data_IF_903412481139
#
_entry.id   IF_903412481139
#
_cell.length_a   1.000
_cell.length_b   1.000
_cell.length_c   1.000
_cell.angle_alpha   90.00
_cell.angle_beta   90.00
_cell.angle_gamma   90.00
#
_symmetry.space_group_name_H-M   'P 1'
#
loop_
_entity.id
_entity.type
_entity.pdbx_description
1 polymer ?
#
# COMPACT_ATOMS: atom_id res chain seq x y z
N UNK A 1 2.46 -6.92 -1.79
CA UNK A 1 2.03 -6.83 -3.59
C UNK A 1 2.68 -5.68 -3.67
N UNK A 2 2.12 -4.72 -3.44
CA UNK A 2 2.24 -3.47 -4.52
C UNK A 2 3.77 -2.76 -4.14
N UNK A 3 3.95 -3.03 -2.61
CA UNK A 3 5.20 -2.63 -2.26
C UNK A 3 6.04 -3.37 -2.64
N UNK A 4 6.25 -4.57 -3.29
CA UNK A 4 7.29 -5.26 -3.98
C UNK A 4 7.39 -5.08 -5.98
N UNK A 5 6.33 -4.17 -6.29
CA UNK A 5 6.04 -4.03 -7.76
C UNK A 5 7.61 -3.73 -8.17
N UNK A 6 8.66 -2.28 -7.09
CA UNK A 6 9.52 -2.05 -7.33
C UNK A 6 10.74 -2.79 -7.72
N UNK A 7 10.11 -4.20 -7.27
CA UNK A 7 11.32 -5.67 -7.62
C UNK A 7 11.72 -5.68 -9.11
N UNK A 8 9.79 -5.75 -9.86
CA UNK A 8 8.98 -6.08 -11.52
C UNK A 8 10.39 -5.18 -11.90
N UNK A 9 10.25 -4.08 -11.48
CA UNK A 9 10.74 -2.75 -12.54
C UNK A 9 12.14 -2.73 -12.42
N UNK A 10 12.52 -2.67 -11.08
CA UNK A 10 14.10 -2.97 -11.52
C UNK A 10 14.85 -4.06 -12.27
N UNK A 11 14.29 -5.13 -12.15
CA UNK A 11 14.62 -6.52 -12.39
C UNK A 11 14.18 -6.27 -14.20
N UNK A 12 13.41 -5.52 -14.79
CA UNK A 12 13.09 -5.59 -16.44
C UNK A 12 14.18 -4.24 -16.32
N UNK A 13 14.71 -3.48 -15.52
CA UNK A 13 15.83 -2.73 -16.02
C UNK A 13 17.25 -2.86 -16.68
N UNK A 14 17.53 -4.13 -15.49
CA UNK A 14 18.54 -4.65 -15.52
C UNK A 14 18.29 -5.87 -16.75
N UNK A 15 17.24 -6.14 -16.78
CA UNK A 15 17.25 -7.35 -17.37
C UNK A 15 16.11 -7.19 -18.99
N UNK A 16 16.03 -6.24 -19.73
CA UNK A 16 14.89 -5.99 -20.59
C UNK A 16 14.26 -7.01 -21.29
N UNK A 17 14.95 -8.23 -21.78
CA UNK A 17 14.61 -9.10 -22.46
C UNK A 17 14.14 -10.15 -21.56
N UNK A 18 14.50 -10.30 -20.14
CA UNK A 18 13.98 -11.67 -19.78
C UNK A 18 12.48 -11.64 -19.42
N UNK A 19 12.20 -13.04 -19.28
CA UNK A 19 10.48 -13.77 -18.88
C UNK A 19 10.15 -13.19 -17.46
N UNK A 20 9.88 -12.32 -16.85
CA UNK A 20 9.20 -12.14 -15.84
C UNK A 20 8.24 -12.44 -15.23
N UNK A 21 7.99 -13.24 -14.62
CA UNK A 21 6.50 -13.55 -14.05
C UNK A 21 6.49 -13.43 -12.63
N UNK A 22 5.13 -12.90 -12.09
CA UNK A 22 4.92 -12.60 -10.32
C UNK A 22 3.79 -13.81 -10.14
N UNK A 23 4.26 -14.66 -9.03
CA UNK A 23 3.38 -15.52 -8.42
C UNK A 23 2.59 -14.54 -7.11
N UNK A 24 1.29 -14.49 -7.23
CA UNK A 24 0.68 -13.91 -5.80
C UNK A 24 -1.22 -14.93 -6.14
N UNK A 25 -1.41 -14.02 -4.81
CA UNK A 25 -2.85 -14.74 -4.47
C UNK A 25 -4.32 -13.78 -5.03
N UNK A 26 -5.19 -14.75 -5.41
CA UNK A 26 -6.32 -13.68 -5.69
C UNK A 26 -6.34 -12.39 -5.54
N UNK A 27 -6.52 -12.42 -4.48
CA UNK A 27 -7.04 -10.51 -4.07
C UNK A 27 -5.88 -9.28 -4.19
N UNK A 28 -4.64 -10.30 -4.70
CA UNK A 28 -3.76 -8.77 -4.94
C UNK A 28 -3.20 -9.09 -6.84
N UNK A 29 -4.06 -9.93 -7.31
CA UNK A 29 -4.12 -9.69 -8.82
C UNK A 29 -4.31 -8.66 -9.66
N UNK A 30 -5.47 -7.82 -8.62
CA UNK A 30 -5.51 -6.60 -9.34
C UNK A 30 -4.56 -5.37 -9.47
N UNK A 31 -3.77 -5.41 -8.09
CA UNK A 31 -2.39 -4.47 -8.04
C UNK A 31 -1.47 -4.66 -9.31
N UNK A 32 -1.15 -5.70 -9.96
CA UNK A 32 -0.29 -6.33 -10.74
C UNK A 32 -0.58 -6.43 -12.02
N UNK A 33 -2.18 -6.38 -12.37
CA UNK A 33 -2.26 -6.68 -13.47
C UNK A 33 -2.53 -5.24 -14.83
N UNK A 34 -2.08 -5.36 -15.97
CA UNK A 34 -1.52 -4.35 -16.52
C UNK A 34 -0.29 -3.69 -16.18
N UNK A 35 0.68 -4.49 -15.36
CA UNK A 35 1.76 -3.99 -14.84
C UNK A 35 3.20 -4.08 -15.98
N UNK A 36 3.69 -3.54 -17.37
CA UNK A 36 4.49 -3.31 -17.54
C UNK A 36 6.19 -4.03 -17.81
N UNK A 37 6.06 -4.03 -16.63
CA UNK A 37 7.13 -4.76 -16.38
C UNK A 37 6.93 -6.12 -16.04
N UNK A 38 6.16 -6.78 -16.19
CA UNK A 38 5.71 -8.29 -15.91
C UNK A 38 5.14 -9.04 -17.04
N UNK A 39 5.51 -10.13 -17.26
CA UNK A 39 5.19 -10.95 -18.93
C UNK A 39 3.90 -11.46 -18.47
N UNK A 40 3.42 -12.23 -17.50
CA UNK A 40 2.86 -12.96 -16.54
C UNK A 40 2.40 -13.44 -15.03
N UNK A 41 1.10 -12.91 -14.83
CA UNK A 41 0.99 -13.08 -13.29
C UNK A 41 0.29 -14.63 -12.82
N UNK A 42 1.35 -15.63 -12.42
CA UNK A 42 0.77 -17.04 -11.31
C UNK A 42 -0.04 -16.65 -10.66
N UNK A 43 -1.17 -16.98 -10.62
CA UNK A 43 -2.39 -17.24 -9.53
C UNK A 43 -2.22 -18.44 -9.17
N UNK A 44 -1.70 -17.99 -7.75
CA UNK A 44 -2.11 -19.30 -6.74
C UNK A 44 -3.70 -19.39 -5.94
N UNK A 45 -4.41 -19.95 -6.46
CA UNK A 45 -5.65 -20.26 -5.35
C UNK A 45 -5.58 -21.10 -4.32
N UNK A 46 -5.30 -20.99 -3.41
CA UNK A 46 -5.86 -21.95 -2.13
C UNK A 46 -6.26 -23.05 -2.33
N UNK A 47 -7.78 -22.70 -2.97
CA UNK A 47 -8.90 -23.87 -2.69
C UNK A 47 -8.80 -24.44 -4.33
N UNK A 48 -8.56 -23.78 -4.85
CA UNK A 48 -8.23 -24.13 -6.21
C UNK A 48 -6.82 -25.60 -6.66
N UNK A 49 -5.94 -24.68 -6.82
CA UNK A 49 -4.60 -25.76 -6.74
C UNK A 49 -3.64 -26.56 -5.63
N UNK A 50 -3.51 -27.31 -5.58
CA UNK A 50 -2.80 -27.86 -4.50
C UNK A 50 -1.02 -27.34 -4.49
N UNK A 51 -0.64 -27.18 -3.36
CA UNK A 51 1.42 -26.86 -3.49
C UNK A 51 1.53 -27.79 -4.14
N UNK A 52 1.52 -29.18 -4.44
CA UNK A 52 2.11 -29.99 -5.34
C UNK A 52 1.88 -29.44 -6.76
N UNK A 53 0.53 -29.30 -7.36
CA UNK A 53 0.12 -28.50 -8.61
C UNK A 53 1.10 -27.65 -8.94
N UNK A 54 1.00 -26.74 -7.90
CA UNK A 54 1.75 -25.12 -7.95
C UNK A 54 3.38 -25.42 -8.04
N UNK A 55 3.40 -26.73 -7.57
CA UNK A 55 5.29 -26.74 -7.92
C UNK A 55 5.25 -27.63 -9.05
N UNK A 56 4.82 -28.25 -9.45
CA UNK A 56 4.88 -28.58 -10.85
C UNK A 56 4.46 -27.92 -11.75
N UNK A 57 3.33 -26.46 -11.96
CA UNK A 57 3.64 -26.04 -12.92
C UNK A 57 4.59 -24.89 -12.89
N UNK A 58 5.31 -23.99 -11.60
CA UNK A 58 6.44 -23.53 -11.79
C UNK A 58 7.62 -24.13 -11.92
N UNK A 59 7.93 -25.65 -11.85
CA UNK A 59 8.69 -26.43 -12.39
C UNK A 59 9.01 -26.50 -13.83
N UNK A 60 7.49 -26.84 -14.42
CA UNK A 60 7.28 -26.51 -15.87
C UNK A 60 8.00 -24.94 -16.94
N UNK A 61 7.87 -24.08 -15.95
CA UNK A 61 8.36 -22.75 -16.33
C UNK A 61 9.85 -22.71 -16.69
N UNK A 62 10.78 -23.44 -16.01
CA UNK A 62 11.61 -23.50 -15.73
C UNK A 62 13.23 -22.50 -15.48
N UNK A 63 12.29 -21.25 -14.56
CA UNK A 63 12.62 -20.05 -14.50
C UNK A 63 14.37 -20.44 -14.28
N UNK A 64 14.87 -19.52 -14.62
CA UNK A 64 16.54 -19.29 -14.03
C UNK A 64 16.65 -18.51 -12.87
N UNK A 65 16.01 -18.32 -12.43
CA UNK A 65 16.13 -17.24 -11.13
C UNK A 65 14.71 -17.38 -10.84
N UNK A 66 14.66 -17.58 -9.36
CA UNK A 66 13.25 -17.16 -8.31
C UNK A 66 13.38 -16.24 -7.01
N UNK A 67 13.26 -15.14 -7.03
CA UNK A 67 13.05 -14.42 -5.73
C UNK A 67 11.87 -14.75 -4.90
N UNK A 68 11.97 -15.17 -3.97
CA UNK A 68 11.15 -15.08 -2.90
C UNK A 68 11.11 -14.08 -1.45
N UNK A 69 10.69 -13.04 -2.19
CA UNK A 69 10.39 -11.42 -0.90
C UNK A 69 9.29 -12.16 0.15
N UNK A 70 8.75 -12.93 0.73
CA UNK A 70 7.49 -13.43 1.77
C UNK A 70 8.45 -13.80 2.36
N UNK A 71 9.36 -15.02 2.39
CA UNK A 71 10.36 -15.70 2.92
C UNK A 71 9.32 -16.32 3.96
N UNK A 72 8.52 -16.99 3.92
CA UNK A 72 7.53 -17.84 4.61
C UNK A 72 7.87 -19.11 4.43
N UNK A 73 7.45 -20.48 5.07
CA UNK A 73 7.72 -21.54 5.23
C UNK A 73 7.73 -22.27 3.71
N UNK A 74 6.35 -21.67 3.63
CA UNK A 74 5.87 -22.47 2.19
C UNK A 74 6.05 -21.64 1.23
N UNK A 75 6.69 -20.60 0.63
CA UNK A 75 6.74 -19.71 -0.01
C UNK A 75 8.76 -20.08 -0.38
N UNK A 76 9.38 -20.36 0.85
CA UNK A 76 11.11 -21.24 1.06
C UNK A 76 10.95 -22.47 0.55
N UNK A 77 9.32 -23.36 0.45
CA UNK A 77 9.56 -25.07 -0.05
C UNK A 77 9.22 -24.61 -1.61
N UNK A 78 8.18 -23.72 -1.90
CA UNK A 78 8.19 -23.38 -3.03
C UNK A 78 9.49 -23.24 -3.91
N UNK A 79 10.18 -22.29 -3.69
CA UNK A 79 11.69 -21.77 -4.18
C UNK A 79 12.23 -22.83 -4.24
N UNK A 80 12.57 -23.88 -3.59
CA UNK A 80 13.34 -24.80 -3.30
C UNK A 80 13.13 -25.55 -4.21
N UNK A 81 11.67 -26.27 -4.72
CA UNK A 81 11.13 -27.41 -5.68
C UNK A 81 11.25 -26.32 -6.92
N UNK A 82 11.42 -25.59 -7.44
CA UNK A 82 10.99 -24.84 -8.53
C UNK A 82 12.06 -25.23 -9.21
N UNK A 83 12.81 -26.03 -9.04
CA UNK A 83 14.49 -26.21 -9.84
C UNK A 83 15.14 -25.18 -10.37
N UNK A 84 14.95 -23.63 -10.09
CA UNK A 84 16.03 -22.59 -10.39
C UNK A 84 17.37 -23.22 -10.34
N UNK A 85 18.41 -22.15 -10.60
CA UNK A 85 19.12 -22.09 -10.56
C UNK A 85 19.69 -21.29 -9.73
N UNK A 86 19.13 -20.15 -9.53
CA UNK A 86 19.44 -19.00 -8.44
C UNK A 86 17.92 -18.90 -7.87
N UNK A 87 18.33 -18.92 -6.61
CA UNK A 87 17.06 -18.87 -5.29
C UNK A 87 17.57 -17.75 -4.86
N UNK A 88 16.99 -17.01 -4.84
CA UNK A 88 16.97 -15.81 -3.57
C UNK A 88 16.01 -15.74 -2.68
N UNK A 89 16.28 -15.27 -1.64
CA UNK A 89 15.96 -14.78 -0.62
C UNK A 89 16.02 -14.58 0.60
N UNK A 90 15.90 -14.36 2.27
CA UNK A 90 16.25 -13.78 2.95
C UNK A 90 17.06 -15.18 4.22
N UNK A 91 17.86 -14.41 5.14
CA UNK A 91 18.75 -15.52 5.81
C UNK A 91 17.64 -15.67 7.50
N UNK A 92 16.07 -15.97 6.72
CA UNK A 92 16.06 -16.66 8.38
C UNK A 92 16.29 -17.71 8.63
N UNK A 93 15.97 -17.61 9.98
CA UNK A 93 15.75 -19.14 11.07
C UNK A 93 14.71 -20.39 10.33
N UNK A 94 15.61 -21.57 9.81
CA UNK A 94 14.89 -22.86 9.13
C UNK A 94 14.45 -22.52 7.74
N UNK A 95 14.83 -21.48 7.34
CA UNK A 95 14.40 -21.21 5.62
C UNK A 95 15.64 -20.88 4.59
N UNK A 96 16.90 -21.56 5.17
CA UNK A 96 18.02 -20.95 4.61
C UNK A 96 18.23 -22.44 3.40
N UNK A 97 18.06 -23.25 3.91
CA UNK A 97 17.69 -24.55 2.82
C UNK A 97 17.49 -24.67 1.32
N UNK A 98 16.63 -23.36 1.20
CA UNK A 98 15.89 -23.07 0.07
C UNK A 98 16.81 -22.31 -0.83
N UNK A 99 16.94 -21.28 -0.56
CA UNK A 99 18.34 -20.41 -1.35
C UNK A 99 19.19 -21.11 -1.53
N UNK A 100 20.08 -20.45 -2.85
CA UNK A 100 21.39 -20.30 -3.31
C UNK A 100 21.99 -18.87 -2.99
N UNK A 101 20.95 -18.21 -2.71
CA UNK A 101 21.80 -16.50 -2.56
C UNK A 101 20.67 -15.68 -1.24
N UNK A 102 21.45 -15.18 -0.08
CA UNK A 102 20.43 -15.33 0.77
C UNK A 102 20.98 -13.11 1.31
N UNK A 103 19.56 -12.55 0.83
CA UNK A 103 20.03 -11.22 1.59
C UNK A 103 19.93 -11.06 3.11
N UNK A 104 20.66 -10.42 3.90
CA UNK A 104 20.82 -10.06 5.22
C UNK A 104 19.36 -9.68 5.78
N UNK A 105 18.54 -10.15 6.72
CA UNK A 105 17.36 -9.90 7.25
C UNK A 105 17.50 -8.92 8.06
N UNK A 106 17.10 -7.38 7.25
CA UNK A 106 17.42 -6.36 8.26
C UNK A 106 15.64 -5.31 8.58
N UNK A 107 15.01 -6.68 8.12
CA UNK A 107 13.27 -6.57 8.50
C UNK A 107 12.70 -5.52 9.58
N UNK A 108 13.33 -5.02 10.94
CA UNK A 108 13.29 -4.24 12.09
C UNK A 108 13.41 -3.03 11.67
N UNK A 109 14.21 -2.58 10.61
CA UNK A 109 15.14 -1.75 10.85
C UNK A 109 15.06 -0.44 9.31
N UNK A 110 14.23 -1.44 8.33
CA UNK A 110 14.17 -0.53 7.24
C UNK A 110 12.78 -0.75 6.22
N UNK A 111 12.41 0.11 5.86
CA UNK A 111 10.96 0.24 4.89
C UNK A 111 11.00 -1.27 4.19
N UNK A 112 9.45 -1.81 4.21
CA UNK A 112 9.64 -3.02 3.75
C UNK A 112 10.01 -2.76 1.89
N UNK A 113 9.62 -1.38 1.20
CA UNK A 113 10.23 -1.55 -0.15
C UNK A 113 11.99 -2.05 0.00
N UNK A 114 12.01 -0.91 1.24
CA UNK A 114 13.99 -1.35 0.59
C UNK A 114 14.17 -2.94 1.19
N UNK A 115 13.67 -3.23 2.14
CA UNK A 115 13.88 -5.02 2.36
C UNK A 115 13.41 -5.52 1.33
N UNK A 116 12.58 -5.80 0.25
CA UNK A 116 12.34 -6.16 -0.45
C UNK A 116 13.51 -5.82 -1.97
N UNK A 117 14.00 -4.80 -2.11
CA UNK A 117 15.27 -4.31 -2.85
C UNK A 117 16.54 -5.25 -2.44
N UNK A 118 16.93 -5.20 -1.12
CA UNK A 118 17.94 -6.01 -0.54
C UNK A 118 17.73 -7.07 -1.23
N UNK A 119 17.43 -8.17 -1.58
CA UNK A 119 16.88 -8.86 -2.72
C UNK A 119 17.20 -8.95 -3.65
N UNK A 120 17.42 -7.96 -4.62
CA UNK A 120 18.19 -7.49 -5.96
C UNK A 120 19.42 -7.12 -4.99
N UNK A 121 19.86 -6.28 -4.96
CA UNK A 121 21.21 -6.44 -4.54
C UNK A 121 22.09 -7.30 -3.67
N UNK A 122 21.49 -8.42 -3.05
CA UNK A 122 22.31 -9.58 -3.04
C UNK A 122 22.39 -10.49 -3.88
N UNK A 123 22.36 -10.04 -5.54
CA UNK A 123 22.43 -10.66 -6.32
C UNK A 123 23.36 -9.76 -7.52
N UNK A 124 23.99 -8.45 -7.42
CA UNK A 124 23.96 -7.59 -8.01
C UNK A 124 23.43 -7.01 -9.24
N UNK A 125 22.47 -6.70 -8.91
CA UNK A 125 21.35 -6.33 -9.72
C UNK A 125 21.07 -4.24 -8.80
N UNK A 126 21.53 -3.69 -9.48
CA UNK A 126 21.78 -2.03 -9.46
C UNK A 126 20.17 -1.89 -9.23
N UNK A 127 20.02 -0.86 -8.28
CA UNK A 127 18.80 -0.16 -8.16
C UNK A 127 18.66 1.24 -8.40
N UNK A 128 18.13 0.98 -9.97
CA UNK A 128 17.71 2.10 -10.89
C UNK A 128 16.65 3.13 -10.52
N UNK A 129 15.52 2.42 -10.32
CA UNK A 129 14.28 3.27 -9.88
C UNK A 129 13.77 2.75 -7.85
N UNK A 130 13.73 3.77 -7.55
CA UNK A 130 12.87 3.93 -6.43
C UNK A 130 11.35 4.49 -6.37
N UNK A 131 10.78 4.17 -7.44
CA UNK A 131 9.56 4.50 -7.78
C UNK A 131 8.73 3.39 -7.32
N UNK A 132 7.44 2.54 -6.15
CA UNK A 132 6.51 1.87 -6.77
C UNK A 132 5.41 2.30 -8.18
N UNK A 133 5.06 1.04 -8.68
CA UNK A 133 4.34 1.46 -9.63
C UNK A 133 3.07 0.66 -9.40
N UNK A 134 2.25 1.37 -9.94
CA UNK A 134 0.92 1.24 -10.14
C UNK A 134 0.11 1.59 -11.05
N UNK A 135 -0.38 0.29 -11.78
CA UNK A 135 -0.95 0.24 -13.16
C UNK A 135 -2.57 1.01 -13.20
N UNK A 136 -2.61 1.73 -14.41
CA UNK A 136 -4.34 2.74 -14.18
C UNK A 136 -4.32 2.39 -15.78
N UNK A 137 -5.78 2.17 -16.36
CA UNK A 137 -6.01 2.18 -17.75
C UNK A 137 -6.79 3.65 -18.40
N UNK A 138 -6.84 3.81 -19.82
CA UNK A 138 -7.09 5.36 -19.74
C UNK A 138 -8.64 4.97 -19.42
N UNK A 139 -9.35 3.89 -19.21
CA UNK A 139 -10.74 3.86 -18.85
C UNK A 139 -10.88 4.05 -17.43
N UNK A 140 -9.94 3.45 -16.54
CA UNK A 140 -10.18 4.02 -15.22
C UNK A 140 -10.02 5.03 -14.56
N UNK A 141 -9.09 5.51 -15.57
CA UNK A 141 -9.26 7.50 -15.68
C UNK A 141 -10.17 8.58 -15.78
N UNK A 142 -10.71 7.63 -17.34
CA UNK A 142 -12.37 8.31 -17.46
C UNK A 142 -13.59 8.09 -16.72
N UNK A 143 -13.48 7.03 -16.08
CA UNK A 143 -14.67 6.55 -15.37
C UNK A 143 -14.68 7.87 -13.43
N UNK A 144 -13.15 8.04 -13.48
CA UNK A 144 -13.14 8.91 -12.71
C UNK A 144 -13.85 10.40 -13.05
N UNK A 145 -12.63 10.82 -14.25
CA UNK A 145 -13.29 12.14 -14.47
C UNK A 145 -14.41 12.03 -14.74
N UNK A 146 -15.55 11.86 -15.11
CA UNK A 146 -16.93 11.76 -15.43
C UNK A 146 -17.33 11.82 -14.07
N UNK A 147 -17.09 11.18 -13.21
CA UNK A 147 -17.49 10.97 -11.23
C UNK A 147 -17.71 12.47 -11.07
N UNK A 148 -15.97 12.75 -11.53
CA UNK A 148 -15.98 14.33 -11.21
C UNK A 148 -16.17 15.25 -12.05
N UNK A 149 -16.56 15.39 -12.93
CA UNK A 149 -17.28 16.53 -13.57
C UNK A 149 -18.61 16.15 -13.61
N UNK A 150 -19.74 15.27 -12.98
CA UNK A 150 -20.74 15.09 -12.56
C UNK A 150 -21.08 15.67 -11.33
N UNK A 151 -20.47 15.82 -10.51
CA UNK A 151 -20.09 16.30 -9.15
C UNK A 151 -19.31 17.82 -9.50
N UNK A 152 -18.99 18.29 -10.22
CA UNK A 152 -18.42 19.63 -10.37
C UNK A 152 -17.46 20.24 -9.50
N UNK A 153 -16.91 18.63 -9.30
CA UNK A 153 -15.96 18.77 -8.33
C UNK A 153 -14.31 19.75 -9.31
N UNK A 154 -13.70 20.41 -8.50
CA UNK A 154 -12.52 21.07 -8.94
C UNK A 154 -11.41 20.31 -8.41
N UNK A 155 -10.33 19.95 -9.26
CA UNK A 155 -9.44 19.00 -8.65
C UNK A 155 -8.35 19.72 -8.27
N UNK A 156 -8.09 20.88 -8.16
CA UNK A 156 -7.41 21.46 -7.42
C UNK A 156 -7.75 22.08 -5.83
N UNK A 157 -8.46 21.63 -5.30
CA UNK A 157 -9.18 21.27 -4.02
C UNK A 157 -9.59 19.68 -3.55
N UNK A 158 -9.24 18.73 -4.29
CA UNK A 158 -9.70 17.54 -3.93
C UNK A 158 -9.09 17.16 -2.59
N UNK A 159 -9.79 16.50 -1.50
CA UNK A 159 -8.85 16.38 -0.37
C UNK A 159 -9.42 14.46 -0.31
N UNK A 160 -8.56 13.69 -0.09
CA UNK A 160 -9.06 12.30 -0.23
C UNK A 160 -9.27 12.12 1.56
N UNK A 161 -10.29 11.39 2.19
CA UNK A 161 -10.08 10.81 3.10
C UNK A 161 -10.46 9.20 3.19
N UNK A 162 -9.69 8.82 3.36
CA UNK A 162 -9.64 7.18 3.67
C UNK A 162 -10.08 6.37 5.14
N UNK A 163 -10.86 5.97 6.00
CA UNK A 163 -10.71 5.57 6.90
C UNK A 163 -11.03 3.89 7.18
N UNK A 164 -10.44 3.58 6.36
CA UNK A 164 -10.63 1.67 5.88
C UNK A 164 -9.51 1.51 6.74
N UNK A 165 -9.33 0.63 7.57
CA UNK A 165 -8.13 -0.29 7.62
C UNK A 165 -8.12 -2.09 8.54
N UNK A 166 -7.14 -2.63 7.80
CA UNK A 166 -7.54 -3.95 7.77
C UNK A 166 -7.77 -4.79 9.02
N UNK A 167 -7.24 -3.68 10.48
CA UNK A 167 -7.71 -4.59 11.45
C UNK A 167 -8.71 -3.17 11.84
N UNK A 168 -9.60 -3.64 13.28
CA UNK A 168 -10.21 -2.67 14.17
C UNK A 168 -9.65 -1.79 14.46
N UNK A 169 -8.04 -2.13 15.30
CA UNK A 169 -6.91 -2.04 16.15
C UNK A 169 -6.36 -0.77 14.88
N UNK A 170 -6.22 -0.51 13.51
CA UNK A 170 -5.69 0.21 12.96
C UNK A 170 -6.68 1.83 12.39
N UNK A 171 -8.09 1.87 12.97
CA UNK A 171 -8.95 2.89 12.81
C UNK A 171 -9.18 3.31 13.81
N UNK A 172 -9.05 4.98 13.36
CA UNK A 172 -9.27 5.91 13.89
C UNK A 172 -10.47 6.35 13.65
N UNK A 173 -11.09 6.80 14.83
CA UNK A 173 -12.59 7.09 15.07
C UNK A 173 -13.00 7.53 14.22
N UNK A 174 -14.23 7.35 13.78
CA UNK A 174 -15.46 8.23 12.59
C UNK A 174 -15.78 9.55 12.94
N UNK A 175 -15.90 9.89 14.32
CA UNK A 175 -16.25 10.80 14.77
C UNK A 175 -15.39 12.23 14.52
N UNK A 176 -14.14 11.60 14.38
CA UNK A 176 -12.78 12.25 14.39
C UNK A 176 -12.56 13.08 12.83
N UNK A 177 -13.23 11.56 11.76
CA UNK A 177 -12.35 12.23 10.78
C UNK A 177 -13.85 13.03 10.46
N UNK A 178 -14.91 12.93 10.95
CA UNK A 178 -15.96 13.93 10.84
C UNK A 178 -15.33 15.23 10.92
N UNK A 179 -15.27 15.51 12.37
CA UNK A 179 -14.20 16.67 12.28
C UNK A 179 -13.48 17.22 12.23
N UNK A 180 -12.29 16.26 11.57
CA UNK A 180 -10.88 16.67 10.75
C UNK A 180 -11.29 17.35 9.29
N UNK A 181 -12.68 16.57 8.84
CA UNK A 181 -13.04 16.83 7.31
C UNK A 181 -13.29 18.48 7.21
N UNK A 182 -14.44 18.99 8.45
CA UNK A 182 -14.60 20.04 8.65
C UNK A 182 -13.54 21.07 8.81
N UNK A 183 -12.58 20.71 9.90
CA UNK A 183 -11.37 21.28 9.39
C UNK A 183 -10.83 21.88 8.17
N UNK A 184 -10.65 20.95 7.47
CA UNK A 184 -9.95 20.93 6.45
C UNK A 184 -10.76 21.79 5.95
N UNK A 185 -12.14 21.45 5.10
CA UNK A 185 -12.93 22.67 4.45
C UNK A 185 -12.59 24.19 4.96
N UNK A 186 -12.72 23.84 6.21
CA UNK A 186 -12.96 25.47 6.51
C UNK A 186 -10.89 26.22 6.59
N UNK A 187 -10.68 25.49 6.57
CA UNK A 187 -8.51 25.99 6.67
C UNK A 187 -8.06 26.07 5.36
N UNK A 188 -8.49 24.88 4.54
CA UNK A 188 -7.87 24.93 3.22
C UNK A 188 -9.04 24.93 1.85
N UNK A 189 -10.22 25.12 2.67
CA UNK A 189 -11.09 24.88 1.07
C UNK A 189 -10.99 23.98 0.61
N UNK A 190 -11.23 22.80 1.60
CA UNK A 190 -11.22 21.23 0.63
C UNK A 190 -12.44 20.96 0.33
N UNK A 191 -12.36 20.40 -0.92
CA UNK A 191 -13.37 19.85 -1.35
C UNK A 191 -12.93 18.43 -1.09
N UNK A 192 -14.03 17.61 0.09
CA UNK A 192 -13.24 16.39 0.93
C UNK A 192 -14.16 15.33 0.13
N UNK A 193 -13.61 14.23 -0.69
CA UNK A 193 -13.91 13.14 -0.99
C UNK A 193 -13.69 11.72 0.00
N UNK A 194 -14.75 11.00 0.74
CA UNK A 194 -14.96 9.45 1.57
C UNK A 194 -14.88 9.20 0.70
N UNK A 195 -13.43 7.97 0.24
CA UNK A 195 -12.95 6.59 -0.07
C UNK A 195 -13.79 5.63 0.42
N UNK A 196 -13.95 4.76 -0.18
CA UNK A 196 -14.61 3.36 0.47
C UNK A 196 -14.06 2.22 -0.08
N UNK A 197 -14.95 1.20 0.43
CA UNK A 197 -14.07 -0.24 -0.08
C UNK A 197 -15.63 -1.33 0.35
N UNK A 198 -15.53 -2.71 -0.37
CA UNK A 198 -16.49 -3.67 0.25
C UNK A 198 -16.83 -3.50 1.87
N UNK A 199 -17.97 -3.29 2.15
CA UNK A 199 -18.24 -3.33 3.63
C UNK A 199 -18.20 -1.54 4.16
N UNK A 200 -17.63 -1.39 3.73
CA UNK A 200 -17.54 0.11 4.20
C UNK A 200 -18.03 1.11 4.13
N UNK A 201 -19.44 1.35 2.79
CA UNK A 201 -20.47 2.31 2.76
C UNK A 201 -21.02 2.99 4.56
N UNK A 202 -21.72 2.10 5.27
CA UNK A 202 -21.99 2.53 6.71
C UNK A 202 -20.80 3.43 7.28
N UNK A 203 -19.74 3.10 6.81
CA UNK A 203 -18.66 3.85 7.81
C UNK A 203 -18.59 5.78 6.91
N UNK A 204 -18.92 5.60 5.73
CA UNK A 204 -18.72 7.00 5.24
C UNK A 204 -19.89 7.54 5.18
N UNK A 205 -21.07 7.19 5.49
CA UNK A 205 -22.58 7.74 5.51
C UNK A 205 -22.49 8.10 7.08
N UNK A 206 -22.30 7.47 8.10
CA UNK A 206 -21.99 8.02 9.27
C UNK A 206 -20.84 8.89 9.05
N UNK A 207 -19.85 9.29 8.90
CA UNK A 207 -19.33 10.32 8.53
C UNK A 207 -19.55 11.90 7.78
N UNK A 208 -20.25 11.23 6.81
CA UNK A 208 -21.06 12.56 6.25
C UNK A 208 -21.99 13.33 6.95
N UNK A 209 -23.00 12.01 8.05
CA UNK A 209 -24.27 12.79 8.73
C UNK A 209 -23.42 13.39 10.04
N UNK A 210 -22.35 13.34 10.04
CA UNK A 210 -21.77 14.00 11.61
C UNK A 210 -20.92 14.95 11.00
N UNK A 211 -20.15 15.48 10.11
CA UNK A 211 -20.16 16.62 9.42
C UNK A 211 -21.31 17.92 8.85
N UNK A 212 -20.53 19.00 9.48
CA UNK A 212 -20.96 20.10 9.31
C UNK A 212 -20.82 20.85 8.18
N UNK A 213 -20.15 20.34 6.87
CA UNK A 213 -19.65 20.40 5.98
C UNK A 213 -20.21 19.29 4.94
N UNK A 214 -19.81 19.42 3.44
CA UNK A 214 -20.03 18.35 2.77
C UNK A 214 -19.38 17.52 2.07
N UNK A 215 -19.51 16.23 2.62
CA UNK A 215 -17.93 15.70 1.73
C UNK A 215 -18.84 14.84 -0.01
N UNK A 216 -17.93 14.26 -0.54
CA UNK A 216 -18.69 13.73 -1.74
C UNK A 216 -18.03 11.95 -1.23
N UNK A 217 -19.31 11.37 -1.55
CA UNK A 217 -19.21 9.64 -1.49
C UNK A 217 -19.04 9.30 -3.25
N UNK A 218 -17.67 8.82 -3.30
CA UNK A 218 -17.86 8.25 -4.93
C UNK A 218 -18.97 6.90 -5.23
N UNK A 219 -19.09 6.50 -6.58
CA UNK A 219 -19.59 5.45 -6.62
C UNK A 219 -18.62 4.27 -5.96
N UNK A 220 -19.27 3.02 -6.77
CA UNK A 220 -18.21 1.78 -6.19
C UNK A 220 -16.97 1.91 -6.90
N UNK A 221 -15.83 1.66 -6.83
CA UNK A 221 -14.52 2.00 -7.49
C UNK A 221 -14.05 0.82 -7.44
N UNK A 222 -13.24 0.01 -8.78
CA UNK A 222 -12.15 -0.91 -8.81
C UNK A 222 -10.90 -0.25 -7.96
N UNK A 223 -10.22 -1.22 -7.69
CA UNK A 223 -8.40 -0.57 -6.83
C UNK A 223 -7.78 0.55 -7.81
N UNK A 224 -7.78 0.57 -9.58
CA UNK A 224 -7.43 1.13 -10.44
C UNK A 224 -8.11 2.28 -10.24
N UNK A 225 -9.29 2.33 -10.04
CA UNK A 225 -10.49 3.15 -10.14
C UNK A 225 -9.89 4.27 -8.83
N UNK A 226 -10.22 3.85 -7.59
CA UNK A 226 -9.50 4.44 -6.48
C UNK A 226 -8.08 4.52 -6.86
N UNK A 227 -7.27 4.08 -7.50
CA UNK A 227 -5.85 4.81 -8.06
C UNK A 227 -5.70 6.35 -8.74
N UNK A 228 -6.88 5.93 -9.56
CA UNK A 228 -7.15 7.44 -10.58
C UNK A 228 -7.75 7.99 -9.63
N UNK A 229 -8.57 8.00 -9.11
CA UNK A 229 -9.45 9.16 -7.98
C UNK A 229 -8.43 9.82 -7.08
N UNK A 230 -7.29 8.88 -6.56
CA UNK A 230 -6.14 8.96 -5.11
C UNK A 230 -5.71 10.04 -6.09
N UNK A 231 -5.13 10.12 -7.02
CA UNK A 231 -4.31 11.08 -8.35
C UNK A 231 -4.89 12.23 -8.47
N UNK A 232 -6.38 12.34 -8.43
CA UNK A 232 -6.66 13.86 -8.81
C UNK A 232 -6.44 14.77 -7.06
N UNK A 233 -6.70 13.64 -5.93
CA UNK A 233 -6.43 15.01 -4.59
C UNK A 233 -5.17 14.97 -4.41
N UNK A 234 -5.10 16.38 -4.24
CA UNK A 234 -4.06 16.92 -3.69
C UNK A 234 -3.14 15.99 -2.84
N UNK A 235 -3.89 15.76 -1.85
CA UNK A 235 -3.25 15.14 -1.16
C UNK A 235 -4.51 14.16 -0.41
N UNK A 236 -4.39 12.98 1.10
CA UNK A 236 -4.96 12.38 1.50
C UNK A 236 -4.93 12.16 2.74
N UNK A 237 -5.50 11.65 3.41
CA UNK A 237 -5.78 11.35 5.00
C UNK A 237 -6.30 10.53 5.10
N UNK A 238 -5.28 9.05 5.56
CA UNK A 238 -5.65 7.62 5.57
C UNK A 238 -5.09 7.10 6.61
N UNK A 239 -5.81 6.18 7.60
CA UNK A 239 -5.58 5.12 7.81
C UNK A 239 -4.60 4.44 7.64
N UNK A 240 -3.52 3.46 8.72
CA UNK A 240 -2.95 2.39 7.66
C UNK A 240 -3.70 1.21 7.28
N UNK A 241 -3.09 1.55 6.04
CA UNK A 241 -4.14 0.48 4.64
C UNK A 241 -3.76 0.50 3.44
N UNK A 242 -4.23 -0.56 2.40
CA UNK A 242 -3.51 -0.30 1.06
C UNK A 242 -4.28 0.70 0.41
N UNK A 243 -5.52 1.50 0.64
CA UNK A 243 -5.88 2.68 -0.18
C UNK A 243 -4.28 4.07 -0.10
N UNK A 244 -3.86 4.04 1.25
CA UNK A 244 -2.82 4.82 1.57
C UNK A 244 -1.39 4.41 0.66
N UNK A 245 -1.17 2.75 0.88
CA UNK A 245 0.19 3.00 -0.12
C UNK A 245 -0.51 3.20 -1.62
N UNK A 246 -1.67 3.17 -2.25
CA UNK A 246 -2.16 3.36 -3.30
C UNK A 246 -2.08 4.93 -4.29
N UNK A 247 -2.29 5.47 -3.05
CA UNK A 247 -2.05 7.23 -3.22
C UNK A 247 -0.99 7.36 -3.10
N UNK A 248 0.03 6.14 -2.39
CA UNK A 248 2.07 7.32 -2.32
C UNK A 248 2.30 6.95 -3.43
N UNK A 249 1.65 5.31 -4.36
CA UNK A 249 2.38 4.65 -5.40
C UNK A 249 1.76 5.85 -6.86
N UNK A 250 0.71 6.19 -6.70
CA UNK A 250 0.39 7.18 -8.05
C UNK A 250 1.03 8.48 -7.68
N UNK A 251 1.95 9.21 -6.78
CA UNK A 251 2.19 9.90 -6.27
C UNK A 251 1.85 11.35 -5.72
N UNK A 252 0.45 10.87 -5.05
CA UNK A 252 -0.28 11.53 -4.16
C UNK A 252 0.23 11.50 -2.45
N UNK A 253 0.57 13.14 -2.26
CA UNK A 253 0.99 13.26 -0.67
C UNK A 253 -0.15 12.77 0.04
N UNK A 254 0.60 11.86 0.88
CA UNK A 254 -0.48 11.09 2.42
C UNK A 254 -0.05 11.56 3.86
N UNK A 255 -1.13 11.84 4.44
CA UNK A 255 -0.81 11.85 5.76
C UNK A 255 -1.41 10.45 6.80
N UNK A 256 -0.39 9.80 6.75
CA UNK A 256 -1.17 8.38 7.36
C UNK A 256 -0.88 8.17 8.96
N UNK A 257 -2.33 7.92 9.72
CA UNK A 257 -2.47 7.49 10.63
C UNK A 257 -1.67 6.40 11.10
N UNK A 258 -1.43 6.33 12.83
CA UNK A 258 -0.62 5.10 12.87
C UNK A 258 -0.85 4.93 14.47
N UNK A 259 -1.16 3.21 14.42
CA UNK A 259 -1.08 2.93 16.06
C UNK A 259 -0.47 1.85 16.00
N UNK A 260 -0.50 0.31 16.38
CA UNK A 260 -0.48 -0.44 16.20
C UNK A 260 0.78 -1.06 15.20
N UNK A 261 1.08 -0.28 14.45
CA UNK A 261 1.90 -0.95 13.18
C UNK A 261 3.28 0.49 13.21
N UNK A 262 4.28 0.03 12.60
CA UNK A 262 5.23 0.94 12.75
C UNK A 262 5.34 1.79 11.45
N UNK A 263 5.03 2.91 11.50
CA UNK A 263 5.37 3.82 10.22
C UNK A 263 7.06 3.83 9.21
N UNK A 264 7.73 3.63 10.15
CA UNK A 264 9.07 3.53 9.54
C UNK A 264 9.24 1.86 8.75
N UNK A 265 8.64 1.38 8.95
CA UNK A 265 7.83 0.05 8.33
C UNK A 265 7.64 -0.01 7.42
N UNK A 266 5.92 0.68 7.40
CA UNK A 266 5.23 0.13 6.44
C UNK A 266 4.47 1.54 5.96
N UNK A 267 4.96 2.81 6.35
CA UNK A 267 4.47 4.23 5.76
C UNK A 267 4.48 4.62 4.52
N UNK A 268 3.95 5.42 4.44
CA UNK A 268 3.84 5.81 2.77
C UNK A 268 4.86 5.57 2.24
N UNK A 269 5.53 5.18 0.99
CA UNK A 269 6.67 5.07 0.56
C UNK A 269 7.06 6.59 -0.68
N UNK A 270 8.23 7.32 -0.05
CA UNK A 270 8.54 8.24 -0.34
C UNK A 270 8.48 9.56 0.68
N UNK A 271 9.17 10.44 -0.49
CA UNK A 271 9.40 11.53 0.98
C UNK A 271 8.45 13.04 0.73
N UNK A 272 6.79 12.49 0.43
CA UNK A 272 6.29 13.72 0.11
C UNK A 272 4.92 13.41 0.86
N UNK A 273 5.29 12.31 1.81
CA UNK A 273 4.43 11.71 2.91
C UNK A 273 4.86 12.26 4.13
N UNK A 274 3.46 12.35 4.98
CA UNK A 274 4.13 12.58 6.56
C UNK A 274 2.80 11.31 7.78
N UNK A 275 3.77 11.08 8.31
CA UNK A 275 2.93 10.33 9.00
C UNK A 275 2.71 10.83 10.69
N UNK A 276 1.28 10.12 11.01
CA UNK A 276 1.19 10.84 12.84
C UNK A 276 0.89 9.37 13.44
N UNK A 277 1.34 9.29 14.53
CA UNK A 277 0.82 8.49 15.35
C UNK A 277 1.19 9.32 17.33
N UNK A 278 -0.19 8.83 18.10
CA UNK A 278 0.08 9.70 19.55
C UNK A 278 1.71 8.64 20.05
N UNK A 279 1.87 9.85 20.57
CA UNK A 279 3.58 9.58 21.19
C UNK A 279 3.61 9.48 22.90
N UNK A 280 4.45 9.06 23.37
CA UNK A 280 4.55 8.59 24.94
C UNK A 280 3.94 7.01 25.04
N UNK A 281 3.97 6.52 24.16
CA UNK A 281 2.90 5.16 24.52
C UNK A 281 3.93 4.17 24.46
N UNK A 282 4.20 3.00 25.30
CA UNK A 282 5.44 2.17 25.13
C UNK A 282 4.92 0.97 24.14
N UNK A 283 3.47 0.84 23.63
CA UNK A 283 2.88 -0.26 22.89
C UNK A 283 3.19 0.22 21.83
N UNK A 284 3.50 1.21 20.86
CA UNK A 284 3.07 1.68 19.66
C UNK A 284 3.70 0.35 18.68
N UNK A 285 3.62 0.58 17.58
CA UNK A 285 4.14 -0.86 16.65
C UNK A 285 3.68 -2.13 17.53
N UNK A 286 2.81 -2.72 18.08
CA UNK A 286 2.88 -3.55 18.81
C UNK A 286 2.29 -5.20 17.95
N UNK A 287 1.77 -4.51 16.72
CA UNK A 287 1.07 -5.14 15.64
C UNK A 287 0.29 -6.40 16.46
N UNK A 288 -0.44 -5.88 17.26
CA UNK A 288 -2.13 -6.21 17.92
C UNK A 288 -3.17 -6.38 17.13
N UNK A 289 -4.02 -7.10 16.76
CA UNK A 289 -5.28 -7.23 15.96
C UNK A 289 -6.70 -7.11 16.83
N UNK A 290 -5.73 -7.10 18.07
CA UNK A 290 -6.74 -6.77 19.34
C UNK A 290 -6.16 -6.45 20.71
N UNK A 291 -6.49 -4.99 20.68
CA UNK A 291 -5.80 -4.86 22.20
C UNK A 291 -6.01 -5.34 23.24
N UNK A 292 -5.15 -5.26 24.21
CA UNK A 292 -5.35 -6.24 25.73
C UNK A 292 -5.73 -4.63 26.55
N UNK A 293 -5.58 -3.40 26.28
CA UNK A 293 -5.57 -1.87 27.14
C UNK A 293 -6.27 -1.26 26.68
N UNK A 294 -7.37 -1.53 25.74
CA UNK A 294 -8.26 -0.57 25.43
C UNK A 294 -8.04 0.19 24.42
N UNK A 295 -7.03 0.33 23.51
CA UNK A 295 -6.33 0.92 22.26
C UNK A 295 -5.99 2.20 22.21
N UNK A 296 -5.06 2.59 23.44
CA UNK A 296 -4.66 4.17 23.76
C UNK A 296 -4.27 5.02 22.05
N UNK A 297 -3.13 4.06 21.60
CA UNK A 297 -2.66 5.06 20.41
C UNK A 297 -3.90 5.19 19.43
N UNK A 298 -5.19 4.68 19.25
CA UNK A 298 -6.22 5.15 18.74
C UNK A 298 -6.84 6.70 19.36
N UNK A 299 -7.41 5.79 20.61
CA UNK A 299 -7.91 7.06 21.23
C UNK A 299 -7.79 8.09 21.27
N UNK A 300 -6.17 8.15 21.94
CA UNK A 300 -6.16 9.38 22.54
C UNK A 300 -5.03 10.09 21.44
N UNK A 301 -4.91 10.07 20.18
CA UNK A 301 -4.58 10.78 19.04
C UNK A 301 -5.74 11.78 18.47
N UNK A 302 -5.34 12.99 18.63
CA UNK A 302 -6.39 14.03 18.89
C UNK A 302 -6.51 14.48 17.11
N UNK A 303 -8.08 15.42 17.10
CA UNK A 303 -8.09 16.06 15.98
C UNK A 303 -7.31 16.92 15.45
N UNK A 304 -6.70 17.40 16.52
CA UNK A 304 -5.47 18.74 16.87
C UNK A 304 -4.29 17.99 15.87
N UNK A 305 -3.75 16.96 16.86
CA UNK A 305 -2.31 16.05 16.12
C UNK A 305 -2.74 15.94 14.88
N UNK A 306 -3.21 15.11 14.21
CA UNK A 306 -3.65 14.80 12.91
C UNK A 306 -3.80 15.95 12.21
N UNK A 307 -4.27 17.04 12.53
CA UNK A 307 -4.43 18.79 11.68
C UNK A 307 -3.20 19.04 11.52
N UNK A 308 -2.06 19.06 12.98
CA UNK A 308 -0.84 19.43 12.50
C UNK A 308 -0.13 18.68 11.55
N UNK A 309 -0.20 17.35 11.34
CA UNK A 309 0.10 16.56 10.38
C UNK A 309 -0.27 16.47 9.02
N UNK A 310 -1.24 16.96 8.56
CA UNK A 310 -1.55 17.54 7.51
C UNK A 310 -1.21 19.25 6.91
N UNK A 311 -1.20 20.34 8.23
CA UNK A 311 -1.00 21.49 8.25
C UNK A 311 0.90 21.23 7.32
N UNK A 312 1.53 20.46 8.32
CA UNK A 312 3.12 20.16 7.95
C UNK A 312 3.15 19.54 6.47
N UNK A 313 2.35 18.73 6.22
CA UNK A 313 2.18 18.12 4.67
C UNK A 313 1.97 19.20 3.25
N UNK A 314 0.60 19.77 4.04
CA UNK A 314 0.54 21.27 3.09
C UNK A 314 1.64 21.94 2.81
N UNK A 315 2.02 22.45 3.83
CA UNK A 315 3.31 23.34 3.90
C UNK A 315 4.50 22.87 3.11
N UNK A 316 4.80 21.94 3.66
CA UNK A 316 5.79 21.18 2.69
C UNK A 316 5.88 20.35 1.75
N UNK A 317 4.64 20.39 0.54
CA UNK A 317 4.49 20.32 -0.54
C UNK A 317 4.33 21.12 -1.28
N UNK A 318 4.01 22.72 -1.02
CA UNK A 318 3.87 23.83 -1.06
C UNK A 318 5.72 24.31 -1.78
N UNK A 319 6.10 23.66 -0.82
CA UNK A 319 8.07 23.86 -1.42
C UNK A 319 8.77 23.40 -2.15
N UNK A 320 7.94 22.29 -2.33
CA UNK A 320 8.82 21.34 -3.55
C UNK A 320 7.96 21.13 -4.91
N UNK A 321 6.67 22.24 -4.72
CA UNK A 321 6.29 22.31 -6.02
C UNK A 321 6.91 23.86 -6.83
#
# INVERSE_FOLDING_TARGET
>A
VLLSTIVTRNLRLAFPQAKIDYLTEPPSVDVLRGNPFINDIQVHDRNGMTGFALVKHIRRQRYDLVIDLFGNPRTALITRCSGARYRVGYRFRGRTYAYTVMAEPRGAHVHNTQFNLDALEAIGVPIQDRNIYFPMTVDDINYVDDFLGHASLRTGSLVGVNTGGGWYTKRWGLERFAQLSDLMIEKFGASIILTWGPGQMPDVEKIQSLMKGKAFIPPSTTLKQLGALLQRCQWIVSNDSGPMHIAAAVGTPVVGIYGPTRPMLQGPFGEKHVTVCKTGLDCLGCNYTKCPIGHPCMLELTVDDVMKAVTHLVNKNTLLS
#
